data_IF_228062628526
#
_entry.id   IF_228062628526
#
_cell.length_a   1.000
_cell.length_b   1.000
_cell.length_c   1.000
_cell.angle_alpha   90.00
_cell.angle_beta   90.00
_cell.angle_gamma   90.00
#
_symmetry.space_group_name_H-M   'P 1'
#
loop_
_entity.id
_entity.type
_entity.pdbx_description
1 polymer ?
#
# COMPACT_ATOMS: atom_id res chain seq x y z
N UNK A 1 7.19 -19.13 -17.83
CA UNK A 1 7.82 -18.93 -16.65
C UNK A 1 6.20 -19.05 -15.88
N UNK A 2 6.26 -20.13 -14.46
CA UNK A 2 5.20 -20.60 -13.88
C UNK A 2 4.96 -19.63 -12.94
N UNK A 3 4.22 -18.71 -12.74
CA UNK A 3 3.44 -17.83 -11.26
C UNK A 3 3.11 -19.36 -10.47
N UNK A 4 3.65 -19.28 -9.27
CA UNK A 4 2.91 -20.28 -8.65
C UNK A 4 1.67 -19.13 -7.51
N UNK A 5 0.58 -18.56 -8.86
CA UNK A 5 -0.36 -17.61 -7.83
C UNK A 5 -1.08 -18.15 -6.92
N UNK A 6 -1.30 -19.69 -6.86
CA UNK A 6 -2.15 -20.31 -5.49
C UNK A 6 -1.16 -20.12 -4.22
N UNK A 7 0.15 -20.62 -4.48
CA UNK A 7 0.91 -20.46 -3.21
C UNK A 7 1.57 -18.82 -2.50
N UNK A 8 0.88 -17.72 -4.02
CA UNK A 8 1.51 -16.72 -3.57
C UNK A 8 -0.27 -15.72 -2.48
N UNK A 9 -1.09 -16.30 -3.19
CA UNK A 9 -2.65 -15.93 -2.07
C UNK A 9 -2.79 -16.98 -1.26
N UNK A 10 -2.00 -18.02 -0.97
CA UNK A 10 -2.03 -18.44 0.44
C UNK A 10 -0.75 -17.56 1.34
N UNK A 11 0.17 -17.30 0.92
CA UNK A 11 1.30 -16.41 1.64
C UNK A 11 0.04 -15.39 2.20
N UNK A 12 -0.08 -14.63 1.08
CA UNK A 12 -0.46 -12.97 1.21
C UNK A 12 -2.18 -13.35 2.35
N UNK A 13 -2.57 -14.68 2.37
CA UNK A 13 -3.58 -14.67 3.67
C UNK A 13 -3.11 -15.30 5.14
N UNK A 14 -2.04 -15.03 5.21
CA UNK A 14 -1.36 -15.39 6.42
C UNK A 14 -1.38 -13.56 7.28
N UNK A 15 -1.83 -13.74 8.32
CA UNK A 15 -2.02 -12.36 9.34
C UNK A 15 -0.73 -11.71 9.50
N UNK A 16 0.26 -12.36 9.54
CA UNK A 16 1.43 -12.03 9.97
C UNK A 16 2.04 -11.63 8.59
N UNK A 17 1.74 -11.44 7.47
CA UNK A 17 2.71 -11.67 6.32
C UNK A 17 3.08 -9.78 6.00
N UNK A 18 4.19 -9.53 6.14
CA UNK A 18 4.67 -8.30 5.48
C UNK A 18 4.28 -8.34 4.01
N UNK A 19 3.55 -7.43 3.57
CA UNK A 19 3.15 -7.22 2.06
C UNK A 19 4.18 -6.44 1.57
N UNK A 20 5.01 -5.62 2.14
CA UNK A 20 6.07 -4.49 1.83
C UNK A 20 7.67 -4.52 2.06
N UNK A 21 8.10 -6.01 2.06
CA UNK A 21 9.73 -6.43 2.35
C UNK A 21 10.56 -5.84 1.19
N UNK A 22 11.30 -4.93 1.75
CA UNK A 22 12.33 -4.36 0.60
C UNK A 22 13.64 -5.64 0.32
N UNK A 23 13.79 -5.81 -1.02
CA UNK A 23 15.05 -6.68 -0.82
C UNK A 23 16.09 -5.88 -0.82
N UNK A 24 17.24 -6.54 -0.69
CA UNK A 24 18.71 -5.93 -0.19
C UNK A 24 19.69 -4.98 -0.89
N UNK A 25 19.06 -5.20 -2.51
CA UNK A 25 20.61 -5.13 -3.88
C UNK A 25 19.16 -3.63 -4.25
N UNK A 26 18.08 -3.57 -4.64
CA UNK A 26 17.39 -2.67 -5.13
C UNK A 26 16.43 -1.72 -4.66
N UNK A 27 16.21 -2.38 -3.07
CA UNK A 27 15.44 -1.31 -1.87
C UNK A 27 13.67 -1.88 -2.57
N UNK A 28 13.79 -2.31 -3.54
CA UNK A 28 12.48 -2.60 -4.12
C UNK A 28 11.41 -3.50 -3.26
N UNK A 29 10.18 -3.30 -3.47
CA UNK A 29 9.19 -3.69 -2.68
C UNK A 29 8.70 -5.11 -3.56
N UNK A 30 7.80 -6.43 -3.18
CA UNK A 30 7.56 -7.26 -4.18
C UNK A 30 6.29 -6.87 -5.30
N UNK A 31 5.70 -5.19 -4.98
CA UNK A 31 5.12 -5.06 -6.44
C UNK A 31 5.82 -3.96 -7.17
N UNK A 32 7.33 -3.91 -6.80
CA UNK A 32 8.25 -3.09 -7.52
C UNK A 32 8.42 -3.70 -8.64
N UNK A 33 8.92 -5.42 -7.90
CA UNK A 33 9.33 -6.50 -8.93
C UNK A 33 7.89 -6.91 -9.72
N UNK A 34 6.92 -6.79 -9.14
CA UNK A 34 5.69 -7.47 -10.00
C UNK A 34 5.72 -6.93 -11.02
N UNK A 35 5.46 -5.80 -11.65
CA UNK A 35 5.46 -4.28 -12.40
C UNK A 35 6.16 -5.02 -13.88
N UNK A 36 7.57 -5.15 -13.28
CA UNK A 36 8.71 -5.74 -14.26
C UNK A 36 8.47 -7.20 -14.73
N UNK A 37 7.67 -8.30 -14.20
CA UNK A 37 7.10 -9.55 -14.99
C UNK A 37 7.09 -9.13 -16.51
N UNK A 38 7.46 -10.35 -17.43
CA UNK A 38 7.09 -9.91 -19.13
C UNK A 38 5.61 -10.47 -19.48
N UNK A 39 5.15 -11.17 -18.67
CA UNK A 39 4.02 -11.88 -18.83
C UNK A 39 2.85 -11.01 -18.14
N UNK A 40 2.05 -10.30 -19.10
CA UNK A 40 0.85 -8.92 -18.97
C UNK A 40 -0.26 -9.49 -18.02
N UNK A 41 -0.58 -11.00 -18.08
CA UNK A 41 -1.60 -11.74 -17.45
C UNK A 41 -0.73 -11.51 -15.96
N UNK A 42 -0.29 -12.64 -16.14
CA UNK A 42 0.41 -12.78 -14.68
C UNK A 42 0.88 -11.73 -13.77
N UNK A 43 1.46 -10.73 -14.63
CA UNK A 43 1.86 -9.64 -13.88
C UNK A 43 0.75 -8.46 -13.28
N UNK A 44 -0.57 -8.43 -14.09
CA UNK A 44 -1.74 -7.93 -13.85
C UNK A 44 -2.59 -8.53 -12.60
N UNK A 45 -2.42 -10.16 -12.12
CA UNK A 45 -2.82 -11.15 -11.32
C UNK A 45 -1.97 -10.74 -10.39
N UNK A 46 -0.79 -11.02 -9.90
CA UNK A 46 0.57 -10.74 -9.08
C UNK A 46 0.02 -9.18 -8.41
N UNK A 47 -0.24 -8.09 -9.28
CA UNK A 47 -0.21 -6.43 -8.97
C UNK A 47 -1.77 -7.04 -7.94
N UNK A 48 -2.83 -7.54 -8.84
CA UNK A 48 -3.60 -7.07 -8.53
C UNK A 48 -4.24 -7.94 -6.63
N UNK A 49 -3.19 -8.80 -6.62
CA UNK A 49 -3.18 -9.49 -5.35
C UNK A 49 -2.39 -9.21 -4.33
N UNK A 50 -1.14 -8.04 -4.86
CA UNK A 50 -0.69 -7.66 -3.64
C UNK A 50 -1.36 -6.29 -3.47
N UNK A 51 -2.20 -5.75 -4.40
CA UNK A 51 -2.90 -4.60 -3.71
C UNK A 51 -3.89 -4.66 -2.80
N UNK A 52 -4.67 -5.86 -3.16
CA UNK A 52 -5.29 -6.25 -2.41
C UNK A 52 -5.00 -6.97 -0.93
N UNK A 53 -4.12 -6.88 -0.96
CA UNK A 53 -3.39 -7.33 0.73
C UNK A 53 -2.90 -6.28 1.28
N UNK A 54 -3.23 -5.06 0.44
CA UNK A 54 -2.88 -3.95 0.86
C UNK A 54 -1.29 -3.23 0.61
N UNK A 55 -0.62 -3.56 -0.19
CA UNK A 55 0.73 -3.01 -0.70
C UNK A 55 0.72 -1.31 -1.24
N UNK A 56 1.70 -1.10 0.14
CA UNK A 56 2.27 0.36 -0.83
C UNK A 56 3.08 1.20 -1.30
N UNK A 57 2.11 1.75 -2.44
CA UNK A 57 1.96 2.03 -3.63
C UNK A 57 3.17 3.40 -3.62
N UNK A 58 3.61 3.94 -2.49
CA UNK A 58 3.96 4.84 -2.59
C UNK A 58 5.70 4.95 -1.73
N UNK A 59 5.80 3.44 -1.70
CA UNK A 59 7.16 3.49 -1.33
C UNK A 59 8.16 3.63 -2.39
N UNK A 60 9.57 3.99 -2.58
CA UNK A 60 10.01 3.95 -3.25
C UNK A 60 11.62 3.35 -3.37
N UNK A 61 11.95 2.93 -4.36
CA UNK A 61 13.10 1.80 -4.32
C UNK A 61 14.52 2.72 -4.61
N UNK A 62 15.70 2.08 -4.28
CA UNK A 62 16.84 2.23 -4.60
C UNK A 62 17.28 4.07 -4.85
N UNK A 63 16.11 3.90 -6.30
CA UNK A 63 16.71 4.71 -7.61
C UNK A 63 15.71 6.12 -6.77
N UNK A 64 14.58 6.11 -6.34
CA UNK A 64 13.91 7.00 -5.83
C UNK A 64 12.99 6.85 -6.45
N UNK A 65 12.38 6.14 -7.10
CA UNK A 65 11.08 5.66 -8.25
C UNK A 65 10.28 4.93 -7.23
N UNK A 66 9.07 5.15 -7.02
CA UNK A 66 7.27 4.78 -7.00
C UNK A 66 7.28 3.66 -8.11
N UNK A 67 6.59 2.61 -7.53
CA UNK A 67 5.99 1.45 -8.66
C UNK A 67 4.96 2.25 -10.16
N UNK A 68 4.84 3.65 -10.10
CA UNK A 68 4.36 4.27 -10.71
C UNK A 68 5.00 4.91 -11.75
N UNK A 69 6.40 4.93 -11.28
CA UNK A 69 7.69 5.95 -11.73
C UNK A 69 8.08 4.34 -12.89
N UNK A 70 7.86 3.37 -12.59
CA UNK A 70 8.48 2.51 -13.43
C UNK A 70 7.60 1.49 -14.28
N UNK A 71 6.18 1.72 -14.70
CA UNK A 71 5.37 0.76 -15.09
C UNK A 71 5.34 1.81 -16.12
N UNK A 72 5.15 0.38 -17.31
CA UNK A 72 5.20 0.51 -18.70
C UNK A 72 3.65 1.68 -19.20
N UNK A 73 4.17 2.76 -20.17
CA UNK A 73 2.87 3.90 -20.26
C UNK A 73 1.76 2.99 -20.95
N UNK A 74 1.72 1.98 -21.67
CA UNK A 74 1.37 0.95 -22.18
C UNK A 74 0.59 0.27 -21.37
N UNK A 75 0.82 -0.36 -20.49
CA UNK A 75 0.40 -1.29 -19.53
C UNK A 75 -0.90 -0.78 -18.49
N UNK A 76 -1.85 0.04 -19.05
CA UNK A 76 -2.77 0.49 -18.55
C UNK A 76 -3.88 -0.05 -17.81
N UNK A 77 -3.89 -1.45 -18.00
CA UNK A 77 -4.61 -2.12 -16.79
C UNK A 77 -4.11 -2.00 -15.37
N UNK A 78 -2.48 -2.50 -15.66
CA UNK A 78 -1.68 -2.01 -14.47
C UNK A 78 -1.76 -0.89 -13.65
N UNK A 79 -1.64 0.30 -14.44
CA UNK A 79 -1.72 1.72 -13.74
C UNK A 79 -2.87 1.71 -13.35
N UNK A 80 -3.71 1.74 -13.88
CA UNK A 80 -5.58 1.54 -13.71
C UNK A 80 -5.60 1.04 -12.19
N UNK A 81 -4.95 0.11 -11.71
CA UNK A 81 -5.38 -1.02 -10.75
C UNK A 81 -4.32 0.01 -9.50
N UNK A 82 -3.57 0.26 -9.87
CA UNK A 82 -2.80 0.81 -8.73
C UNK A 82 -3.06 2.25 -8.22
N UNK A 83 -3.33 3.13 -9.61
CA UNK A 83 -3.95 4.44 -9.53
C UNK A 83 -5.09 4.46 -8.42
N UNK A 84 -6.35 2.87 -8.55
CA UNK A 84 -7.51 2.81 -7.75
C UNK A 84 -7.10 2.56 -6.37
N UNK A 85 -6.26 1.85 -6.76
CA UNK A 85 -5.59 1.35 -5.08
C UNK A 85 -4.85 2.67 -4.18
N UNK A 86 -4.57 3.53 -4.86
CA UNK A 86 -3.74 4.64 -4.20
C UNK A 86 -4.87 5.40 -4.14
N UNK A 87 -5.70 5.62 -4.64
CA UNK A 87 -6.96 6.46 -4.16
C UNK A 87 -7.90 6.30 -2.84
N UNK A 88 -7.90 4.49 -2.92
CA UNK A 88 -8.93 4.09 -1.65
C UNK A 88 -7.79 3.82 -0.76
N UNK A 89 -6.02 3.83 -0.59
CA UNK A 89 -5.58 4.33 0.51
C UNK A 89 -5.47 5.75 1.01
N UNK A 90 -6.20 7.28 -0.25
CA UNK A 90 -6.38 8.00 0.70
C UNK A 90 -7.36 8.54 1.63
N UNK A 91 -8.71 7.71 0.99
CA UNK A 91 -9.47 8.36 1.83
C UNK A 91 -9.67 7.33 2.58
N UNK A 92 -9.41 6.38 3.32
CA UNK A 92 -9.42 5.38 4.49
C UNK A 92 -8.52 6.58 5.77
N UNK A 93 -7.73 7.33 5.31
CA UNK A 93 -6.84 7.86 6.07
C UNK A 93 -7.52 9.55 6.61
N UNK A 94 -8.45 9.98 5.75
CA UNK A 94 -9.51 11.31 6.37
C UNK A 94 -10.70 11.17 7.54
N UNK A 95 -11.11 9.50 7.65
CA UNK A 95 -11.91 8.92 8.92
C UNK A 95 -11.57 8.88 9.99
N UNK A 96 -10.61 9.86 10.52
CA UNK A 96 -9.72 9.46 11.96
C UNK A 96 -9.85 11.19 12.42
N UNK A 97 -10.57 11.46 12.56
CA UNK A 97 -11.32 13.14 13.30
C UNK A 97 -10.98 12.74 14.62
N UNK A 98 -10.08 12.49 15.69
CA UNK A 98 -9.85 12.63 16.87
C UNK A 98 -11.00 14.03 17.22
N UNK A 99 -12.66 13.45 17.53
CA UNK A 99 -13.59 14.46 18.16
C UNK A 99 -12.97 14.34 19.54
N UNK A 100 -11.64 14.18 20.18
CA UNK A 100 -11.17 14.94 21.29
C UNK A 100 -11.44 16.40 21.86
N UNK A 101 -12.57 16.63 21.80
CA UNK A 101 -13.64 17.82 22.67
C UNK A 101 -13.73 17.19 24.09
N UNK A 102 -12.62 16.84 24.62
CA UNK A 102 -12.50 16.95 25.93
C UNK A 102 -12.34 18.28 27.25
N UNK A 103 -13.82 18.67 26.62
CA UNK A 103 -14.07 19.91 28.15
C UNK A 103 -13.46 20.41 28.83
N UNK A 104 -13.08 21.61 28.83
CA UNK A 104 -12.41 22.62 29.58
C UNK A 104 -13.14 22.47 31.02
N UNK A 105 -12.69 21.85 31.91
CA UNK A 105 -12.80 21.45 33.57
C UNK A 105 -12.04 22.92 33.82
N UNK A 106 -12.97 24.17 33.55
CA UNK A 106 -12.42 25.44 34.67
C UNK A 106 -12.59 25.15 36.08
N UNK A 107 -11.50 24.78 36.71
CA UNK A 107 -11.82 24.82 38.31
C UNK A 107 -11.41 26.52 38.55
N UNK A 108 -12.29 27.23 39.30
CA UNK A 108 -12.01 28.18 39.60
C UNK A 108 -13.37 28.86 40.94
N UNK A 109 -11.90 28.10 41.90
CA UNK A 109 -12.56 27.97 43.18
C UNK A 109 -11.88 29.48 44.05
N UNK A 110 -12.99 30.57 43.99
CA UNK A 110 -12.85 31.19 45.04
C UNK A 110 -14.16 31.83 45.92
N UNK A 111 -14.26 31.28 47.05
CA UNK A 111 -14.90 32.28 48.22
C UNK A 111 -14.71 32.12 49.59
N UNK A 112 -13.59 32.14 49.58
CA UNK A 112 -14.00 33.22 51.49
C UNK A 112 -14.71 32.14 52.30
N UNK A 113 -14.21 32.65 54.04
CA UNK A 113 -14.40 33.04 54.62
C UNK A 113 -12.89 32.78 55.78
#
# INVERSE_FOLDING_TARGET
MHGSVDVLEHILSHEECDVDPINRIDKATPLHLAVQLEDPELRLHIVDSLLEAGADTTLKDKNGFTVLDIVSSDDTAVLDAIRKAKAQNAISNDDIAHDDDDDDGEGSGSDSE
#
